data_IF_108272052041
#
_entry.id   IF_108272052041
#
_cell.length_a   1.000
_cell.length_b   1.000
_cell.length_c   1.000
_cell.angle_alpha   90.00
_cell.angle_beta   90.00
_cell.angle_gamma   90.00
#
_symmetry.space_group_name_H-M   'P 1'
#
loop_
_entity.id
_entity.type
_entity.pdbx_description
1 polymer ?
#
# COMPACT_ATOMS: atom_id res chain seq x y z
N UNK A 1 25.27 10.28 17.13
CA UNK A 1 25.31 9.57 15.57
C UNK A 1 23.78 9.90 15.28
N UNK A 2 23.58 10.29 13.63
CA UNK A 2 22.00 10.22 13.54
C UNK A 2 22.20 9.09 12.45
N UNK A 3 21.09 8.32 13.25
CA UNK A 3 20.62 6.75 12.83
C UNK A 3 20.27 7.53 11.12
N UNK A 4 20.43 6.89 10.18
CA UNK A 4 20.20 6.91 8.56
C UNK A 4 18.89 6.17 8.71
N UNK A 5 17.88 6.34 7.88
CA UNK A 5 16.73 5.48 7.78
C UNK A 5 16.93 5.83 5.88
N UNK A 6 16.81 4.56 5.34
CA UNK A 6 17.04 3.59 4.10
C UNK A 6 15.30 3.62 3.53
N UNK A 7 15.36 4.55 2.89
CA UNK A 7 13.64 3.75 2.34
C UNK A 7 13.65 3.61 0.57
N UNK A 8 13.53 2.78 0.35
CA UNK A 8 13.79 1.96 -0.82
C UNK A 8 12.30 2.30 -1.94
N UNK A 9 12.02 3.52 -2.66
CA UNK A 9 10.53 3.69 -3.48
C UNK A 9 10.73 2.59 -4.72
N UNK A 10 10.17 1.76 -4.98
CA UNK A 10 10.28 0.97 -6.25
C UNK A 10 9.49 1.17 -7.21
N UNK A 11 9.44 1.97 -7.64
CA UNK A 11 8.05 2.07 -8.99
C UNK A 11 8.05 1.20 -10.42
N UNK A 12 7.41 0.67 -9.61
CA UNK A 12 7.39 -0.55 -11.04
C UNK A 12 5.76 -0.62 -11.60
N UNK A 13 5.65 -1.39 -12.72
CA UNK A 13 4.43 -1.03 -13.46
C UNK A 13 3.79 -2.96 -12.70
N UNK A 14 2.68 -2.71 -11.98
CA UNK A 14 1.85 -4.01 -11.92
C UNK A 14 1.09 -4.02 -13.30
N UNK A 15 0.67 -5.64 -13.40
CA UNK A 15 -0.02 -5.32 -14.18
C UNK A 15 -1.60 -6.17 -14.05
N UNK A 16 -3.09 -5.13 -14.27
CA UNK A 16 -4.01 -5.74 -13.71
C UNK A 16 -4.71 -7.07 -13.72
N UNK A 17 -4.93 -7.57 -12.41
CA UNK A 17 -5.76 -8.61 -12.26
C UNK A 17 -4.43 -9.83 -12.20
N UNK A 18 -3.42 -9.49 -12.61
CA UNK A 18 -2.41 -11.02 -12.84
C UNK A 18 -1.61 -10.87 -10.85
N UNK A 19 -2.36 -11.71 -10.42
CA UNK A 19 -1.64 -11.53 -9.02
C UNK A 19 -0.58 -12.01 -8.63
N UNK A 20 -0.49 -12.99 -9.30
CA UNK A 20 1.18 -14.16 -9.75
C UNK A 20 2.01 -13.14 -10.10
N UNK A 21 2.03 -12.61 -10.88
CA UNK A 21 2.78 -11.57 -11.90
C UNK A 21 3.58 -10.50 -10.91
N UNK A 22 2.53 -9.59 -10.27
CA UNK A 22 2.43 -8.39 -9.46
C UNK A 22 3.15 -9.34 -8.37
N UNK A 23 3.25 -10.58 -7.63
CA UNK A 23 3.49 -10.88 -6.64
C UNK A 23 4.84 -11.14 -6.65
N UNK A 24 5.65 -11.90 -7.73
CA UNK A 24 7.22 -12.05 -8.30
C UNK A 24 7.44 -10.53 -8.05
N UNK A 25 7.10 -9.61 -8.68
CA UNK A 25 7.41 -8.27 -8.84
C UNK A 25 7.88 -7.69 -7.78
N UNK A 26 6.99 -7.92 -6.36
CA UNK A 26 7.07 -7.61 -5.24
C UNK A 26 7.84 -8.06 -4.20
N UNK A 27 8.35 -9.61 -4.27
CA UNK A 27 9.31 -10.11 -3.90
C UNK A 27 10.53 -9.87 -4.82
N UNK A 28 10.51 -9.69 -5.95
CA UNK A 28 12.15 -8.95 -6.68
C UNK A 28 12.41 -7.64 -5.91
N UNK A 29 11.32 -6.93 -5.67
CA UNK A 29 11.22 -5.27 -5.30
C UNK A 29 12.10 -5.67 -3.77
N UNK A 30 11.53 -6.16 -2.87
CA UNK A 30 11.70 -6.55 -1.26
C UNK A 30 13.29 -7.26 -1.27
N UNK A 31 13.98 -8.16 -2.42
CA UNK A 31 14.93 -8.68 -2.76
C UNK A 31 16.41 -7.29 -2.67
N UNK A 32 15.75 -6.61 -3.51
CA UNK A 32 16.98 -5.69 -4.19
C UNK A 32 16.84 -4.77 -2.66
N UNK A 33 15.91 -4.58 -2.18
CA UNK A 33 15.86 -3.18 -0.86
C UNK A 33 16.71 -4.50 0.12
N UNK A 34 16.53 -5.58 0.24
CA UNK A 34 17.56 -6.33 1.40
C UNK A 34 19.20 -5.87 0.56
N UNK A 35 19.33 -6.35 -0.52
CA UNK A 35 20.91 -6.44 -0.98
C UNK A 35 21.16 -5.07 -1.19
N UNK A 36 20.42 -4.21 -0.58
CA UNK A 36 20.82 -2.84 -0.36
C UNK A 36 21.03 -2.05 0.69
N UNK A 37 20.68 -3.19 1.50
CA UNK A 37 20.97 -2.63 3.44
C UNK A 37 19.34 -1.44 3.44
N UNK A 38 18.17 -1.73 2.87
CA UNK A 38 17.14 -0.98 2.96
C UNK A 38 16.09 -1.29 4.41
N UNK A 39 15.85 -0.02 4.59
CA UNK A 39 15.19 -0.37 6.47
C UNK A 39 13.48 -1.21 5.69
N UNK A 40 12.75 0.05 4.47
CA UNK A 40 11.96 -0.20 4.11
C UNK A 40 11.52 -0.04 2.57
N UNK A 41 11.11 -0.87 1.97
CA UNK A 41 10.86 -1.38 0.06
C UNK A 41 9.00 -0.83 0.29
N UNK A 42 8.96 0.22 -0.57
CA UNK A 42 7.68 0.66 -0.88
C UNK A 42 7.63 0.39 -2.13
N UNK A 43 5.77 -0.03 -2.20
CA UNK A 43 5.57 0.09 -3.53
C UNK A 43 4.31 0.50 -3.92
N UNK A 44 3.54 0.64 -5.07
CA UNK A 44 2.56 1.63 -5.69
C UNK A 44 1.16 1.14 -4.94
N UNK A 45 0.04 2.19 -4.67
CA UNK A 45 -1.29 2.11 -4.51
C UNK A 45 -1.72 0.59 -5.41
N UNK A 46 -2.53 0.04 -4.74
CA UNK A 46 -3.01 -1.45 -5.54
C UNK A 46 -2.44 -2.27 -6.07
N UNK A 47 -0.70 -2.00 -5.91
CA UNK A 47 0.15 -3.22 -6.62
C UNK A 47 -0.08 -4.54 -6.45
N UNK A 48 -0.37 -5.05 -6.09
CA UNK A 48 -0.49 -6.56 -5.71
C UNK A 48 -1.72 -6.34 -6.83
N UNK A 49 -3.08 -6.12 -6.84
CA UNK A 49 -4.01 -6.44 -8.00
C UNK A 49 -3.67 -5.71 -9.57
N UNK A 50 -2.44 -4.50 -9.13
CA UNK A 50 -2.81 -3.15 -10.10
C UNK A 50 -3.97 -2.37 -9.70
N UNK A 51 -3.34 -1.75 -10.40
CA UNK A 51 -5.11 -0.57 -10.58
C UNK A 51 -4.83 0.51 -12.31
N UNK A 52 -6.46 0.40 -12.85
CA UNK A 52 -7.74 0.65 -11.71
C UNK A 52 -7.90 -0.68 -11.98
N UNK A 53 -8.09 -1.64 -11.05
CA UNK A 53 -8.87 -2.74 -11.15
C UNK A 53 -10.18 -3.03 -11.51
N UNK A 54 -11.09 -2.39 -11.02
CA UNK A 54 -12.50 -1.82 -11.78
C UNK A 54 -13.62 -3.39 -10.83
N UNK A 55 -14.22 -3.73 -11.60
CA UNK A 55 -15.20 -4.76 -11.40
C UNK A 55 -14.51 -6.32 -11.39
N UNK A 56 -13.69 -6.28 -11.06
CA UNK A 56 -12.27 -7.55 -10.71
C UNK A 56 -12.45 -7.60 -9.56
N UNK A 57 -12.66 -6.48 -8.68
CA UNK A 57 -12.38 -6.36 -6.72
C UNK A 57 -13.53 -6.74 -6.19
N UNK A 58 -15.04 -6.77 -6.87
CA UNK A 58 -16.11 -6.83 -6.44
C UNK A 58 -16.45 -8.74 -6.78
N UNK A 59 -15.35 -9.38 -7.42
CA UNK A 59 -15.54 -10.91 -7.63
C UNK A 59 -15.12 -11.64 -6.23
N UNK A 60 -15.90 -12.36 -5.50
CA UNK A 60 -15.67 -12.92 -4.06
C UNK A 60 -14.14 -13.82 -4.43
N UNK A 61 -14.35 -14.72 -5.48
CA UNK A 61 -12.99 -15.70 -5.73
C UNK A 61 -11.55 -14.78 -6.04
N UNK A 62 -11.78 -13.49 -6.76
CA UNK A 62 -10.53 -12.94 -7.21
C UNK A 62 -10.41 -12.56 -5.78
N UNK A 63 -11.05 -11.62 -4.47
CA UNK A 63 -10.75 -10.87 -3.29
C UNK A 63 -10.22 -12.37 -2.64
N UNK A 64 -10.99 -13.43 -2.55
CA UNK A 64 -10.08 -14.52 -1.60
C UNK A 64 -8.93 -14.96 -2.37
N UNK A 65 -8.64 -15.30 -3.39
CA UNK A 65 -6.57 -14.97 -4.24
C UNK A 65 -6.09 -13.71 -3.50
N UNK A 66 -6.45 -12.65 -3.63
CA UNK A 66 -5.65 -11.04 -3.17
C UNK A 66 -5.38 -11.63 -1.86
N UNK A 67 -6.01 -11.87 -1.04
CA UNK A 67 -6.24 -12.29 0.76
C UNK A 67 -5.04 -13.21 0.78
N UNK A 68 -5.34 -14.62 0.00
CA UNK A 68 -4.24 -15.61 -0.01
C UNK A 68 -2.85 -15.11 -0.72
N UNK A 69 -2.60 -14.51 -1.64
CA UNK A 69 -1.17 -14.16 -1.80
C UNK A 69 -0.66 -12.95 -0.92
N UNK A 70 -1.31 -12.38 -0.62
CA UNK A 70 -0.86 -11.21 0.89
C UNK A 70 -0.30 -12.15 1.76
N UNK A 71 -1.01 -13.62 2.27
CA UNK A 71 -0.62 -14.48 3.27
C UNK A 71 0.53 -14.98 2.79
N UNK A 72 0.55 -15.42 1.79
CA UNK A 72 1.95 -16.46 0.74
C UNK A 72 2.99 -15.21 0.82
N UNK A 73 2.79 -13.87 0.30
CA UNK A 73 3.92 -13.13 0.38
C UNK A 73 4.44 -12.72 1.79
N UNK A 74 3.58 -12.75 2.95
CA UNK A 74 4.06 -11.96 4.36
C UNK A 74 4.65 -13.53 4.30
N UNK A 75 4.31 -14.99 4.44
CA UNK A 75 5.55 -16.09 4.74
C UNK A 75 6.61 -16.10 4.19
N UNK A 76 6.43 -15.63 3.16
CA UNK A 76 8.00 -15.84 2.21
C UNK A 76 9.19 -14.67 2.70
N UNK A 77 8.52 -13.42 3.63
CA UNK A 77 9.34 -12.56 3.60
C UNK A 77 9.72 -12.57 4.95
N UNK A 78 10.82 -13.11 5.42
CA UNK A 78 10.81 -13.56 6.85
C UNK A 78 11.77 -12.36 7.56
N UNK A 79 12.93 -12.12 6.88
CA UNK A 79 14.39 -11.71 7.34
C UNK A 79 14.93 -10.39 6.16
N UNK A 80 14.66 -9.19 6.45
CA UNK A 80 14.53 -7.59 5.33
C UNK A 80 14.27 -6.59 6.17
N UNK A 81 13.87 -6.28 5.26
CA UNK A 81 13.45 -4.95 5.36
C UNK A 81 11.89 -4.70 5.26
N UNK A 82 11.31 -3.95 5.43
CA UNK A 82 9.94 -4.01 5.74
C UNK A 82 9.52 -3.61 4.68
N UNK A 83 8.04 -3.97 4.06
CA UNK A 83 7.24 -3.94 2.89
C UNK A 83 6.20 -3.63 2.73
N UNK A 84 5.92 -2.06 2.36
CA UNK A 84 4.54 -1.40 2.38
C UNK A 84 4.34 -1.86 0.53
N UNK A 85 2.67 -2.40 0.47
CA UNK A 85 2.15 -2.55 -0.57
C UNK A 85 0.90 -2.10 -0.23
N UNK A 86 0.25 -2.15 -1.69
CA UNK A 86 -0.91 -1.34 -1.66
C UNK A 86 -1.95 -2.91 -2.44
N UNK A 87 -3.17 -2.93 -1.75
CA UNK A 87 -3.57 -3.81 -1.85
C UNK A 87 -5.76 -3.72 -1.67
N UNK A 88 -6.46 -4.36 -2.05
CA UNK A 88 -7.78 -4.46 -1.49
C UNK A 88 -8.10 -5.25 -0.20
N UNK A 89 -8.83 -4.06 0.79
CA UNK A 89 -8.84 -4.56 1.99
C UNK A 89 -10.56 -4.72 2.41
N UNK A 90 -11.22 -5.96 2.49
CA UNK A 90 -12.26 -6.35 3.06
C UNK A 90 -12.66 -6.03 4.35
N UNK A 91 -13.53 -5.13 4.37
CA UNK A 91 -13.98 -5.57 6.10
C UNK A 91 -15.29 -5.58 6.04
N UNK A 92 -15.58 -5.90 7.16
CA UNK A 92 -17.42 -5.68 7.53
C UNK A 92 -18.38 -5.69 6.32
N UNK A 93 -18.16 -6.16 5.17
CA UNK A 93 -18.64 -6.52 3.80
C UNK A 93 -18.32 -5.15 2.96
N UNK A 94 -17.42 -4.87 3.66
CA UNK A 94 -17.23 -3.01 2.68
C UNK A 94 -15.67 -3.67 2.12
N UNK A 95 -15.57 -3.25 0.82
CA UNK A 95 -14.16 -3.25 0.24
C UNK A 95 -13.52 -1.61 0.11
N UNK A 96 -12.07 -1.61 0.57
CA UNK A 96 -11.34 -0.44 1.06
C UNK A 96 -10.46 -0.40 -0.20
N UNK A 97 -9.86 0.50 -0.59
CA UNK A 97 -8.36 0.96 -1.10
C UNK A 97 -7.10 0.70 0.25
N UNK A 98 -6.63 -0.58 0.66
CA UNK A 98 -5.55 -0.72 1.59
C UNK A 98 -4.55 -0.47 0.74
N UNK A 99 -3.90 -0.34 2.02
CA UNK A 99 -1.78 0.22 2.29
C UNK A 99 -1.27 -0.89 3.57
N UNK A 100 -0.60 -1.69 3.07
CA UNK A 100 -0.30 -2.72 4.12
C UNK A 100 1.35 -2.62 4.92
N UNK A 101 1.84 -2.76 5.78
CA UNK A 101 3.45 -3.37 5.99
C UNK A 101 3.07 -4.71 6.34
N UNK A 102 4.43 -5.67 5.75
CA UNK A 102 4.87 -6.97 5.71
C UNK A 102 6.25 -6.20 6.38
N UNK A 103 6.43 -7.02 7.76
CA UNK A 103 7.42 -6.96 8.84
C UNK A 103 7.49 -8.10 9.33
N UNK A 104 8.42 -8.89 9.93
CA UNK A 104 8.58 -10.01 10.17
C UNK A 104 7.65 -11.41 10.48
N UNK A 105 7.47 -11.60 9.16
CA UNK A 105 6.10 -11.92 8.87
C UNK A 105 5.00 -12.39 9.74
N UNK A 106 4.43 -10.58 9.98
CA UNK A 106 2.90 -10.14 10.04
C UNK A 106 2.99 -9.17 8.99
N UNK A 107 1.71 -9.20 9.03
CA UNK A 107 0.76 -7.91 7.80
C UNK A 107 -0.03 -7.35 8.76
N UNK A 108 0.22 -5.95 8.25
CA UNK A 108 -0.58 -4.67 9.45
C UNK A 108 -1.25 -4.07 8.57
N UNK A 109 -2.45 -3.58 8.66
CA UNK A 109 -3.10 -2.59 7.65
C UNK A 109 -2.28 -1.59 8.32
N UNK A 110 -1.80 -0.44 7.31
CA UNK A 110 -1.30 0.86 8.00
C UNK A 110 -1.81 2.04 7.18
N UNK A 111 -2.41 1.96 6.09
CA UNK A 111 -3.36 3.19 5.96
C UNK A 111 -4.31 2.68 4.97
N UNK A 112 -5.95 3.45 4.73
CA UNK A 112 -6.74 2.87 4.59
C UNK A 112 -7.25 4.18 3.67
N UNK A 113 -7.34 4.31 2.37
CA UNK A 113 -7.95 5.40 1.45
C UNK A 113 -9.00 6.20 2.03
N UNK A 114 -9.13 7.53 2.30
CA UNK A 114 -9.81 8.03 3.01
C UNK A 114 -10.79 8.91 1.61
N UNK A 115 -10.34 9.48 0.72
CA UNK A 115 -10.36 10.80 -0.58
C UNK A 115 -10.70 9.10 -1.86
N UNK A 116 -11.70 9.32 -2.28
CA UNK A 116 -11.86 8.24 -3.58
C UNK A 116 -11.96 9.08 -4.33
N UNK A 117 -11.23 9.45 -5.39
CA UNK A 117 -11.41 10.39 -6.80
C UNK A 117 -12.43 9.39 -7.61
N UNK A 118 -13.17 10.02 -8.51
CA UNK A 118 -14.15 10.07 -8.93
C UNK A 118 -14.81 11.25 -10.53
N UNK A 119 -13.70 11.47 -11.04
CA UNK A 119 -13.76 12.21 -12.02
C UNK A 119 -12.83 11.68 -12.90
N UNK A 120 -12.62 12.14 -14.17
CA UNK A 120 -11.91 11.82 -15.71
C UNK A 120 -12.09 9.94 -15.59
N UNK A 121 -10.66 9.35 -15.73
CA UNK A 121 -10.29 8.02 -15.72
C UNK A 121 -11.02 7.30 -14.29
N UNK A 122 -11.47 7.86 -13.30
CA UNK A 122 -11.51 7.17 -12.10
C UNK A 122 -12.70 7.47 -11.43
N UNK A 123 -13.33 5.95 -11.19
CA UNK A 123 -14.40 5.31 -10.63
C UNK A 123 -14.63 4.89 -8.92
N UNK A 124 -13.78 5.28 -8.45
CA UNK A 124 -13.54 4.85 -7.01
C UNK A 124 -14.74 4.45 -6.25
N UNK A 125 -15.67 5.56 -6.25
CA UNK A 125 -16.39 5.34 -5.15
C UNK A 125 -17.65 4.30 -5.09
N UNK A 126 -17.60 4.10 -6.83
CA UNK A 126 -18.74 2.95 -7.50
C UNK A 126 -18.19 1.52 -6.15
N UNK A 127 -17.24 1.43 -5.86
CA UNK A 127 -16.32 0.23 -5.60
C UNK A 127 -15.81 -0.26 -4.07
N UNK A 128 -14.76 1.42 -3.90
CA UNK A 128 -14.60 1.16 -2.44
C UNK A 128 -15.10 2.31 -1.65
N UNK A 129 -15.16 1.70 -0.10
CA UNK A 129 -16.03 2.52 0.72
C UNK A 129 -14.60 3.39 1.66
N UNK A 130 -14.82 4.61 1.89
CA UNK A 130 -14.17 5.78 2.50
C UNK A 130 -13.46 4.85 3.94
N UNK A 131 -12.61 4.93 3.56
CA UNK A 131 -11.58 4.51 5.21
C UNK A 131 -11.69 6.05 6.40
N UNK A 132 -11.61 5.29 7.22
CA UNK A 132 -11.08 6.55 8.59
C UNK A 132 -9.81 7.08 7.78
N UNK A 133 -9.66 8.67 8.22
CA UNK A 133 -8.54 8.96 8.19
C UNK A 133 -7.36 8.49 9.19
N UNK A 134 -6.38 7.64 8.36
CA UNK A 134 -5.38 7.00 9.39
C UNK A 134 -4.54 7.20 10.25
N UNK A 135 -4.01 6.54 10.39
CA UNK A 135 -2.77 7.36 11.72
C UNK A 135 -1.37 6.57 11.54
N UNK A 136 -0.23 7.56 12.05
CA UNK A 136 1.39 7.41 11.32
C UNK A 136 1.51 5.86 11.76
N UNK A 137 2.53 5.38 11.28
CA UNK A 137 2.61 3.79 12.35
C UNK A 137 4.03 3.75 12.31
N UNK A 138 4.80 3.15 13.51
CA UNK A 138 6.24 3.25 13.32
C UNK A 138 7.28 2.75 13.11
N UNK A 139 8.49 3.04 12.43
CA UNK A 139 9.39 2.46 11.51
C UNK A 139 10.44 2.68 11.95
N UNK A 140 11.19 1.61 13.11
CA UNK A 140 12.25 2.11 13.96
C UNK A 140 11.79 3.32 15.09
N UNK A 141 12.73 4.12 14.78
CA UNK A 141 12.31 5.20 15.84
C UNK A 141 11.56 6.35 15.16
N UNK A 142 10.95 6.35 13.78
CA UNK A 142 10.37 7.13 12.73
C UNK A 142 9.33 7.15 12.92
N UNK A 143 8.03 7.93 12.66
CA UNK A 143 6.62 7.60 12.18
C UNK A 143 6.15 8.08 11.49
N UNK A 144 5.64 7.25 10.18
CA UNK A 144 5.29 7.46 8.79
C UNK A 144 4.00 7.28 8.80
N UNK A 145 3.77 8.52 7.93
CA UNK A 145 2.25 8.60 7.54
C UNK A 145 1.96 8.08 5.99
N UNK A 146 0.97 7.53 5.54
CA UNK A 146 0.85 6.89 4.28
C UNK A 146 -0.33 7.57 3.93
N UNK A 147 -0.77 8.46 3.32
CA UNK A 147 -1.71 9.14 2.99
C UNK A 147 -1.81 8.21 1.10
N UNK A 148 -3.37 8.00 1.23
CA UNK A 148 -2.96 6.90 -0.23
C UNK A 148 -3.20 8.33 -1.60
N UNK A 149 -2.32 8.17 -2.71
CA UNK A 149 -2.94 8.87 -3.81
C UNK A 149 -3.64 10.29 -3.47
N UNK A 150 -5.14 10.49 -4.02
CA UNK A 150 -5.76 11.93 -3.75
C UNK A 150 -5.72 11.91 -2.16
N UNK A 151 -5.87 11.05 -1.13
CA UNK A 151 -5.71 11.77 -0.16
C UNK A 151 -4.63 12.96 0.70
N UNK A 152 -3.52 13.02 -0.60
CA UNK A 152 -2.28 13.86 -0.37
C UNK A 152 -2.84 15.32 -1.14
N UNK A 153 -3.97 15.01 -1.95
CA UNK A 153 -4.20 15.84 -2.56
C UNK A 153 -4.93 17.08 -1.55
N UNK A 154 -5.64 16.72 -0.37
CA UNK A 154 -6.38 17.62 0.64
C UNK A 154 -5.73 17.44 1.71
N UNK A 155 -5.54 19.08 2.98
CA UNK A 155 -4.83 18.77 3.83
C UNK A 155 -5.15 17.86 4.88
N UNK A 156 -6.51 17.53 5.03
CA UNK A 156 -7.00 16.91 6.39
C UNK A 156 -6.72 15.77 6.90
N UNK A 157 -6.00 14.96 5.44
CA UNK A 157 -5.71 13.62 6.19
C UNK A 157 -4.19 13.64 6.43
N UNK A 158 -3.39 14.77 5.90
CA UNK A 158 -1.89 14.59 5.95
C UNK A 158 -1.89 15.89 6.94
N UNK A 159 -2.44 16.48 7.14
CA UNK A 159 -2.74 17.72 8.39
C UNK A 159 -3.07 16.77 9.87
N UNK A 160 -3.47 15.42 9.57
CA UNK A 160 -4.11 14.64 10.87
C UNK A 160 -3.21 13.99 11.28
N UNK A 161 -2.02 13.64 10.04
CA UNK A 161 -1.29 12.52 10.18
C UNK A 161 0.72 13.25 10.77
N UNK A 162 0.56 14.55 10.30
CA UNK A 162 1.41 15.42 11.12
C UNK A 162 1.36 15.81 12.57
N UNK A 163 0.09 16.22 12.86
CA UNK A 163 -0.76 16.45 14.23
C UNK A 163 -0.30 15.54 14.75
N UNK A 164 -0.63 14.02 14.68
CA UNK A 164 -0.27 12.52 15.61
C UNK A 164 1.33 12.32 15.48
N UNK A 165 2.21 13.20 14.88
CA UNK A 165 3.29 13.39 15.38
C UNK A 165 4.47 12.33 13.97
N UNK A 166 3.57 12.27 12.60
CA UNK A 166 4.40 11.76 11.49
C UNK A 166 5.63 12.59 10.82
N UNK A 167 6.77 11.79 11.05
CA UNK A 167 8.15 12.79 10.75
C UNK A 167 7.94 12.73 9.59
N UNK A 168 8.17 11.57 8.74
CA UNK A 168 7.77 11.49 7.09
C UNK A 168 6.22 11.44 6.62
N UNK A 169 6.32 11.57 5.44
CA UNK A 169 4.94 11.19 4.26
C UNK A 169 5.56 10.19 3.34
N UNK A 170 5.30 9.33 2.78
CA UNK A 170 5.27 8.00 2.40
C UNK A 170 3.45 7.97 1.24
N UNK A 171 3.82 8.53 0.63
CA UNK A 171 2.45 8.57 -0.44
C UNK A 171 2.11 7.38 -1.79
N UNK A 172 1.47 6.66 -1.55
CA UNK A 172 1.58 5.41 -2.58
C UNK A 172 0.66 5.84 -3.77
N UNK A 173 1.14 5.92 -4.88
CA UNK A 173 -0.10 6.63 -6.20
C UNK A 173 0.09 5.85 -6.71
N UNK A 174 -1.44 5.63 -7.50
CA UNK A 174 -1.72 4.73 -8.98
C UNK A 174 -2.00 5.90 -9.97
N UNK A 175 -1.26 6.92 -10.25
CA UNK A 175 -1.65 8.04 -10.65
C UNK A 175 -1.25 7.26 -12.59
N UNK A 176 -2.44 7.89 -13.22
CA UNK A 176 -2.00 7.14 -14.68
C UNK A 176 -0.88 8.39 -15.57
N UNK A 177 -0.20 7.83 -16.65
CA UNK A 177 0.60 8.94 -17.30
C UNK A 177 -0.15 9.47 -18.24
N UNK A 178 -0.27 10.58 -18.52
CA UNK A 178 -1.17 11.11 -19.90
C UNK A 178 0.02 12.22 -20.58
#
# INVERSE_FOLDING_TARGET
MTEKFFLMISQLNPTVGNLDKNLEKAKWAWSQGKLKGADFVALPEMFLTGYQIQDLVVKEAFINDVAKKLVDLTNDLNSGPSLLIGAPLVDSGKIYNGYYMIRDSQLTTVSIKHHLPNSDVFDERRIFASGLKSKPFLAGKLKIGSPICEDFWFKDVAEKMVKMGADILVSPNGSPYS
#
